data_IF_938193832795
#
_entry.id   IF_938193832795
#
_cell.length_a   1.000
_cell.length_b   1.000
_cell.length_c   1.000
_cell.angle_alpha   90.00
_cell.angle_beta   90.00
_cell.angle_gamma   90.00
#
_symmetry.space_group_name_H-M   'P 1'
#
loop_
_entity.id
_entity.type
_entity.pdbx_description
1 polymer ?
#
# COMPACT_ATOMS: atom_id res chain seq x y z
N UNK A 1 1.08 -8.94 4.49
CA UNK A 1 0.65 -8.47 5.18
C UNK A 1 -0.25 -9.23 5.93
N UNK A 2 -0.55 -9.38 7.42
CA UNK A 2 -1.30 -10.09 8.28
C UNK A 2 -3.09 -10.67 7.07
N UNK A 3 -3.66 -11.89 6.71
CA UNK A 3 -5.04 -11.62 6.53
C UNK A 3 -5.82 -11.38 7.29
N UNK A 4 -5.54 -11.43 8.45
CA UNK A 4 -6.69 -10.85 9.59
C UNK A 4 -6.85 -9.53 9.12
N UNK A 5 -5.91 -8.64 9.45
CA UNK A 5 -5.85 -7.29 9.25
C UNK A 5 -7.19 -6.80 8.03
N UNK A 6 -6.67 -7.69 6.99
CA UNK A 6 -7.29 -7.37 5.62
C UNK A 6 -8.68 -7.76 5.59
N UNK A 7 -9.40 -8.74 6.41
CA UNK A 7 -10.11 -8.79 6.52
C UNK A 7 -11.40 -7.96 7.17
N UNK A 8 -10.89 -7.72 8.40
CA UNK A 8 -11.36 -6.70 8.99
C UNK A 8 -11.50 -4.97 8.00
N UNK A 9 -10.47 -4.82 7.51
CA UNK A 9 -10.39 -3.81 6.25
C UNK A 9 -11.70 -3.45 5.47
N UNK A 10 -12.36 -4.64 4.92
CA UNK A 10 -13.10 -5.16 3.95
C UNK A 10 -14.55 -4.56 4.47
N UNK A 11 -14.54 -5.23 5.78
CA UNK A 11 -16.19 -5.22 6.51
C UNK A 11 -16.02 -3.87 6.64
N UNK A 12 -15.77 -2.62 7.00
CA UNK A 12 -16.06 -1.36 7.14
C UNK A 12 -16.29 -0.73 5.39
N UNK A 13 -15.99 -1.13 4.40
CA UNK A 13 -16.18 -0.81 3.05
C UNK A 13 -17.56 -0.88 2.99
N UNK A 14 -18.31 0.31 1.89
CA UNK A 14 -19.84 0.04 2.07
C UNK A 14 -19.60 -1.03 0.49
N UNK A 15 -20.63 -1.62 1.19
CA UNK A 15 -21.34 -2.77 -0.07
C UNK A 15 -21.42 -2.73 -1.33
N UNK A 16 -21.28 -2.37 -2.08
CA UNK A 16 -20.79 -1.76 -3.71
C UNK A 16 -19.63 -1.40 -4.12
N UNK A 17 -19.04 -1.16 -2.88
CA UNK A 17 -17.38 -1.12 -3.15
C UNK A 17 -16.62 -2.06 -2.68
N UNK A 18 -17.02 -3.55 -2.34
CA UNK A 18 -16.33 -4.71 -1.32
C UNK A 18 -15.86 -5.69 -2.59
N UNK A 19 -16.32 -5.40 -3.78
CA UNK A 19 -15.62 -5.88 -5.20
C UNK A 19 -14.48 -5.65 -5.33
N UNK A 20 -15.00 -4.26 -5.53
CA UNK A 20 -13.73 -3.49 -5.95
C UNK A 20 -11.97 -3.60 -4.99
N UNK A 21 -12.74 -3.85 -3.51
CA UNK A 21 -11.63 -3.67 -2.35
C UNK A 21 -10.88 -4.98 -2.42
N UNK A 22 -11.56 -6.51 -3.04
CA UNK A 22 -11.53 -7.55 -2.98
C UNK A 22 -10.48 -7.79 -4.22
N UNK A 23 -10.91 -7.37 -5.10
CA UNK A 23 -9.63 -7.27 -5.94
C UNK A 23 -8.19 -6.59 -6.46
N UNK A 24 -8.52 -5.24 -5.43
CA UNK A 24 -7.21 -4.56 -5.18
C UNK A 24 -6.32 -5.17 -3.99
N UNK A 25 -7.09 -6.35 -3.24
CA UNK A 25 -6.42 -7.06 -2.29
C UNK A 25 -5.66 -8.49 -2.61
N UNK A 26 -6.29 -8.75 -3.85
CA UNK A 26 -5.32 -10.05 -4.48
C UNK A 26 -4.84 -9.44 -5.28
N UNK A 27 -4.70 -8.57 -5.75
CA UNK A 27 -3.37 -7.87 -6.65
C UNK A 27 -2.10 -7.50 -5.80
N UNK A 28 -2.81 -6.60 -4.30
CA UNK A 28 -1.64 -6.24 -3.24
C UNK A 28 -1.22 -7.46 -2.99
N UNK A 29 -1.61 -8.60 -2.81
CA UNK A 29 -1.23 -9.89 -2.12
C UNK A 29 -0.37 -10.43 -3.32
N UNK A 30 -0.27 -10.41 -4.23
CA UNK A 30 0.09 -11.23 -5.71
C UNK A 30 1.88 -9.57 -5.60
N UNK A 31 1.52 -8.58 -5.59
CA UNK A 31 2.65 -7.63 -5.62
C UNK A 31 3.27 -7.97 -4.10
N UNK A 32 2.98 -7.99 -3.48
CA UNK A 32 4.11 -8.23 -2.04
C UNK A 32 4.80 -9.51 -2.38
N UNK A 33 4.13 -10.31 -2.82
CA UNK A 33 5.05 -11.83 -2.92
C UNK A 33 6.26 -11.63 -3.98
N UNK A 34 5.60 -10.68 -5.01
CA UNK A 34 6.58 -10.25 -6.09
C UNK A 34 7.71 -9.61 -5.68
N UNK A 35 7.49 -8.31 -4.78
CA UNK A 35 8.60 -7.88 -4.26
C UNK A 35 9.65 -7.91 -3.48
N UNK A 36 8.89 -9.31 -2.69
CA UNK A 36 9.89 -10.46 -1.87
C UNK A 36 10.70 -10.88 -2.53
N UNK A 37 10.32 -11.32 -3.79
CA UNK A 37 11.65 -11.98 -4.87
C UNK A 37 12.44 -11.22 -5.66
N UNK A 38 11.66 -9.99 -5.77
CA UNK A 38 12.66 -9.11 -6.13
C UNK A 38 13.85 -8.69 -5.56
N UNK A 39 13.38 -8.34 -4.69
CA UNK A 39 15.03 -7.74 -3.38
C UNK A 39 15.12 -8.65 -2.94
N UNK A 40 15.19 -10.02 -3.19
CA UNK A 40 16.29 -11.17 -2.83
C UNK A 40 17.13 -11.31 -4.12
N UNK A 41 16.61 -11.05 -5.29
CA UNK A 41 17.51 -10.61 -6.18
C UNK A 41 18.10 -9.55 -6.93
N UNK A 42 17.98 -8.66 -6.02
CA UNK A 42 18.86 -7.32 -6.16
C UNK A 42 19.58 -7.29 -4.69
N UNK A 43 19.36 -8.07 -3.80
CA UNK A 43 20.12 -8.51 -2.60
C UNK A 43 21.46 -9.36 -3.28
N UNK A 44 20.75 -10.34 -4.13
CA UNK A 44 22.09 -11.44 -4.59
C UNK A 44 22.97 -10.68 -5.47
N UNK A 45 22.65 -10.05 -6.14
CA UNK A 45 22.87 -9.24 -7.68
C UNK A 45 23.35 -8.27 -7.99
N UNK A 46 22.94 -7.49 -6.64
CA UNK A 46 23.29 -5.92 -6.85
C UNK A 46 22.57 -5.13 -7.83
N UNK A 47 22.70 -3.79 -7.78
CA UNK A 47 22.15 -2.72 -8.29
C UNK A 47 22.55 -2.65 -10.31
N UNK A 48 23.60 -3.02 -10.05
CA UNK A 48 24.56 -2.91 -11.16
C UNK A 48 25.23 -4.70 -11.67
N UNK A 49 24.71 -5.12 -12.71
CA UNK A 49 25.11 -6.76 -12.81
C UNK A 49 25.93 -6.67 -14.31
N UNK A 50 26.77 -7.41 -14.89
CA UNK A 50 27.66 -7.41 -15.73
C UNK A 50 26.68 -8.13 -17.14
N UNK A 51 27.09 -6.96 -18.49
CA UNK A 51 26.13 -7.06 -19.55
C UNK A 51 26.67 -7.75 -20.60
N UNK A 52 26.56 -7.82 -22.05
CA UNK A 52 27.54 -8.49 -23.06
C UNK A 52 28.15 -7.34 -23.46
N UNK A 53 27.94 -6.10 -23.45
CA UNK A 53 28.54 -4.95 -23.90
C UNK A 53 28.43 -3.60 -22.46
N UNK A 54 29.14 -4.64 -21.44
CA UNK A 54 29.37 -3.70 -20.66
C UNK A 54 28.54 -3.89 -18.95
N UNK A 55 28.80 -2.98 -17.95
CA UNK A 55 27.71 -3.19 -16.92
C UNK A 55 26.31 -2.58 -17.10
N UNK A 56 25.09 -3.13 -16.50
CA UNK A 56 23.99 -2.68 -16.97
C UNK A 56 23.21 -2.50 -15.44
N UNK A 57 22.40 -1.52 -15.21
CA UNK A 57 21.13 -1.92 -14.15
C UNK A 57 20.66 -2.98 -14.10
N UNK A 58 20.29 -3.74 -12.99
CA UNK A 58 19.92 -4.83 -12.59
C UNK A 58 18.02 -5.21 -12.83
N UNK A 59 17.83 -5.64 -14.14
CA UNK A 59 16.57 -5.72 -14.61
C UNK A 59 15.50 -5.86 -13.05
N UNK A 60 15.92 -6.81 -12.03
CA UNK A 60 15.24 -6.92 -11.06
C UNK A 60 14.98 -5.35 -9.85
N UNK A 61 16.01 -4.84 -9.92
CA UNK A 61 16.05 -3.25 -9.61
C UNK A 61 14.78 -2.17 -10.25
N UNK A 62 14.70 -2.33 -11.44
CA UNK A 62 13.95 -2.01 -12.30
C UNK A 62 12.78 -1.76 -12.29
N UNK A 63 12.05 -3.57 -12.17
CA UNK A 63 10.79 -4.28 -11.88
C UNK A 63 10.61 -3.91 -10.16
N UNK A 64 11.43 -3.94 -9.48
CA UNK A 64 11.28 -3.56 -8.31
C UNK A 64 10.85 -2.35 -8.03
N UNK A 65 11.49 -1.33 -8.43
CA UNK A 65 11.18 0.44 -8.52
C UNK A 65 9.67 0.49 -9.13
N UNK A 66 9.51 0.15 -10.08
CA UNK A 66 7.92 0.14 -11.03
C UNK A 66 7.36 -0.92 -10.25
N UNK A 67 7.06 -2.04 -9.78
CA UNK A 67 6.46 -2.39 -8.86
C UNK A 67 5.88 -2.12 -7.85
N UNK A 68 6.91 -1.44 -6.77
CA UNK A 68 6.61 -0.57 -5.57
C UNK A 68 5.91 0.72 -5.30
N UNK A 69 5.93 1.25 -6.51
CA UNK A 69 5.16 2.98 -6.87
C UNK A 69 4.16 2.28 -7.34
N UNK A 70 3.30 1.17 -8.26
CA UNK A 70 2.19 0.68 -8.41
C UNK A 70 1.68 0.30 -7.00
N UNK A 71 2.25 -0.53 -5.87
CA UNK A 71 1.78 -1.30 -5.00
C UNK A 71 1.48 0.05 -4.02
N UNK A 72 2.01 1.48 -4.11
CA UNK A 72 1.59 2.69 -3.15
C UNK A 72 0.69 3.12 -3.84
N UNK A 73 0.41 3.43 -5.06
CA UNK A 73 -0.64 3.65 -5.35
C UNK A 73 -1.91 2.50 -5.20
N UNK A 74 -1.95 1.40 -5.45
CA UNK A 74 -3.05 0.51 -5.08
C UNK A 74 -3.88 0.34 -3.35
N UNK A 75 -2.08 0.03 -2.38
CA UNK A 75 -2.75 0.56 -1.14
C UNK A 75 -3.60 1.80 -0.84
N UNK A 76 -2.95 3.01 -1.55
CA UNK A 76 -3.70 4.46 -1.24
C UNK A 76 -5.24 4.66 -2.05
N UNK A 77 -5.25 3.34 -2.87
CA UNK A 77 -7.07 3.06 -3.91
C UNK A 77 -7.47 2.33 -2.74
N UNK A 78 -7.33 1.42 -2.04
CA UNK A 78 -8.33 0.65 -1.28
C UNK A 78 -8.19 1.72 0.23
N UNK A 79 -7.46 2.52 0.61
CA UNK A 79 -7.32 3.28 1.85
C UNK A 79 -8.50 4.22 1.26
N UNK A 80 -8.56 4.49 0.22
CA UNK A 80 -9.50 5.51 -0.63
C UNK A 80 -11.14 5.27 -0.14
N UNK A 81 -11.15 3.82 -0.47
CA UNK A 81 -12.41 3.07 -0.26
C UNK A 81 -12.91 2.85 1.02
N UNK A 82 -12.14 3.24 2.23
CA UNK A 82 -12.11 2.70 3.97
C UNK A 82 -13.37 4.21 4.13
N UNK A 83 -14.31 4.02 4.78
CA UNK A 83 -15.10 5.45 5.25
C UNK A 83 -14.15 6.44 6.02
N UNK A 84 -14.43 7.24 5.94
CA UNK A 84 -13.60 8.19 6.70
C UNK A 84 -13.34 8.02 7.98
N UNK A 85 -12.27 8.17 8.00
CA UNK A 85 -11.91 7.54 10.02
C UNK A 85 -12.44 9.18 10.58
N UNK A 86 -13.64 8.88 11.82
CA UNK A 86 -13.84 9.84 11.82
C UNK A 86 -13.14 10.68 12.54
N UNK A 87 -12.21 11.85 12.48
CA UNK A 87 -11.09 12.72 13.19
C UNK A 87 -12.34 12.28 14.93
N UNK A 88 -11.43 12.14 15.80
CA UNK A 88 -11.65 12.65 17.12
C UNK A 88 -12.33 14.14 17.30
N UNK A 89 -13.12 13.96 17.36
CA UNK A 89 -14.23 15.55 17.50
C UNK A 89 -13.24 15.88 18.58
N UNK A 90 -12.70 17.07 17.53
CA UNK A 90 -12.30 18.11 18.22
C UNK A 90 -13.12 18.73 19.30
N UNK A 91 -12.72 18.69 20.69
CA UNK A 91 -13.10 18.96 21.34
C UNK A 91 -13.12 20.73 21.85
N UNK A 92 -13.53 21.43 20.92
CA UNK A 92 -13.37 22.47 20.77
C UNK A 92 -13.10 23.36 22.19
N UNK A 93 -12.00 23.29 22.59
CA UNK A 93 -12.06 23.46 23.61
C UNK A 93 -12.75 25.61 23.90
N UNK A 94 -12.45 26.14 22.99
CA UNK A 94 -12.35 27.44 22.81
C UNK A 94 -14.28 27.40 22.69
N UNK A 95 -14.79 26.56 22.23
CA UNK A 95 -16.44 26.71 22.65
C UNK A 95 -16.81 26.37 23.60
N UNK A 96 -16.14 25.32 25.05
CA UNK A 96 -16.42 25.13 25.90
C UNK A 96 -16.08 26.39 27.03
N UNK A 97 -15.10 26.97 26.32
CA UNK A 97 -14.22 28.40 27.22
C UNK A 97 -15.64 29.28 27.12
N UNK A 98 -16.09 29.48 25.71
CA UNK A 98 -16.83 30.74 25.45
C UNK A 98 -18.68 30.41 26.22
N UNK A 99 -18.76 29.03 26.47
CA UNK A 99 -20.13 28.37 27.32
C UNK A 99 -19.72 28.93 28.78
N UNK A 100 -18.69 28.95 29.26
CA UNK A 100 -18.68 29.62 31.13
C UNK A 100 -18.79 30.95 30.99
N UNK A 101 -19.30 31.86 30.67
CA UNK A 101 -19.43 33.01 31.01
C UNK A 101 -20.56 33.22 31.41
#
# INVERSE_FOLDING_TARGET
MAITKIKALVNIIDDDRKPIAQKLIQELSFMDTTLTKLRAAIREGGPVIDGNTGPKQNPALTAYNTTIQRYALLNKQLIDLLPPTAKPEAKDELAEFLKKK
#
